data_IF_782475826164
#
_entry.id   IF_782475826164
#
_cell.length_a   1.000
_cell.length_b   1.000
_cell.length_c   1.000
_cell.angle_alpha   90.00
_cell.angle_beta   90.00
_cell.angle_gamma   90.00
#
_symmetry.space_group_name_H-M   'P 1'
#
loop_
_entity.id
_entity.type
_entity.pdbx_description
1 polymer ?
#
# COMPACT_ATOMS: atom_id res chain seq x y z
N UNK A 1 5.80 -75.67 -12.98
CA UNK A 1 5.24 -76.07 -11.58
C UNK A 1 5.85 -76.37 -10.81
N UNK A 2 6.47 -75.72 -9.98
CA UNK A 2 6.82 -76.55 -8.49
C UNK A 2 6.18 -75.44 -7.76
N UNK A 3 6.02 -76.27 -6.69
CA UNK A 3 5.25 -75.85 -5.04
C UNK A 3 6.21 -75.08 -4.35
N UNK A 4 6.72 -73.93 -3.96
CA UNK A 4 7.10 -73.77 -2.55
C UNK A 4 6.59 -74.36 -1.36
N UNK A 5 7.42 -74.65 -0.26
CA UNK A 5 6.62 -75.51 0.68
C UNK A 5 5.90 -74.07 2.03
N UNK A 6 5.02 -74.70 2.80
CA UNK A 6 4.01 -73.84 4.11
C UNK A 6 5.26 -73.15 4.71
N UNK A 7 5.25 -72.02 5.37
CA UNK A 7 4.44 -71.51 6.18
C UNK A 7 4.65 -72.11 7.72
N UNK A 8 5.60 -71.44 8.23
CA UNK A 8 6.23 -71.06 9.32
C UNK A 8 5.61 -70.30 10.43
N UNK A 9 4.04 -70.76 10.16
CA UNK A 9 2.65 -70.56 11.53
C UNK A 9 2.86 -70.71 12.51
N UNK A 10 3.19 -69.00 13.81
CA UNK A 10 3.64 -70.24 14.76
C UNK A 10 1.88 -70.01 15.16
N UNK A 11 1.93 -71.11 15.58
CA UNK A 11 0.81 -71.97 16.48
C UNK A 11 0.56 -71.40 17.72
N UNK A 12 -0.11 -70.16 18.53
CA UNK A 12 -0.66 -70.15 19.54
C UNK A 12 -1.58 -71.03 20.06
N UNK A 13 -1.55 -71.95 20.38
CA UNK A 13 -2.40 -72.78 21.24
C UNK A 13 -2.68 -71.90 22.33
N UNK A 14 -4.00 -71.92 22.41
CA UNK A 14 -4.77 -71.41 23.60
C UNK A 14 -5.52 -72.23 24.11
N UNK A 15 -5.49 -73.12 25.15
CA UNK A 15 -5.66 -74.11 25.15
C UNK A 15 -6.69 -73.37 26.71
N UNK A 16 -8.12 -73.68 26.57
CA UNK A 16 -9.47 -73.01 26.55
C UNK A 16 -9.83 -73.16 28.34
N UNK A 17 -8.69 -73.92 28.95
CA UNK A 17 -9.47 -74.66 30.11
C UNK A 17 -8.57 -75.03 30.91
N UNK A 18 -7.39 -73.62 31.38
CA UNK A 18 -6.89 -73.98 32.79
C UNK A 18 -6.50 -73.05 33.23
N UNK A 19 -6.75 -72.72 34.78
CA UNK A 19 -6.87 -71.91 35.99
C UNK A 19 -6.03 -70.79 35.45
N UNK A 20 -6.92 -69.44 36.25
CA UNK A 20 -6.32 -67.99 36.27
C UNK A 20 -4.68 -67.87 36.81
N UNK A 21 -3.58 -68.34 36.33
CA UNK A 21 -2.63 -68.41 36.52
C UNK A 21 -1.63 -67.75 35.38
N UNK A 22 -1.43 -66.52 35.00
CA UNK A 22 -0.81 -66.23 34.21
C UNK A 22 1.11 -66.74 34.06
N UNK A 23 1.75 -66.57 32.88
CA UNK A 23 2.94 -67.18 32.13
C UNK A 23 3.89 -66.22 33.13
N UNK A 24 4.76 -67.69 34.34
CA UNK A 24 5.90 -66.81 35.08
C UNK A 24 6.67 -65.81 33.86
N UNK A 25 7.19 -64.53 34.60
CA UNK A 25 8.53 -63.65 34.15
C UNK A 25 9.43 -64.19 33.22
N UNK A 26 9.65 -65.39 33.62
CA UNK A 26 10.90 -66.31 33.45
C UNK A 26 11.11 -66.82 31.73
N UNK A 27 9.60 -67.04 31.29
CA UNK A 27 9.27 -67.70 30.09
C UNK A 27 9.08 -66.57 29.13
N UNK A 28 8.83 -65.54 29.49
CA UNK A 28 8.66 -64.54 28.67
C UNK A 28 9.74 -63.93 27.70
N UNK A 29 9.56 -63.44 26.66
CA UNK A 29 9.85 -62.85 26.13
C UNK A 29 10.80 -61.55 25.84
N UNK A 30 11.80 -60.69 26.09
CA UNK A 30 12.29 -59.80 26.58
C UNK A 30 11.05 -58.51 25.92
N UNK A 31 10.71 -58.43 25.09
CA UNK A 31 9.38 -57.70 24.80
C UNK A 31 8.51 -57.82 25.48
N UNK A 32 7.83 -58.40 26.04
CA UNK A 32 6.76 -58.70 27.21
C UNK A 32 6.97 -58.91 28.00
N UNK A 33 8.57 -58.81 28.60
CA UNK A 33 8.72 -58.72 29.73
C UNK A 33 9.56 -57.06 30.47
N UNK A 34 9.03 -56.37 29.10
CA UNK A 34 9.05 -54.68 29.70
C UNK A 34 7.64 -54.42 29.67
N UNK A 35 6.41 -54.92 29.41
CA UNK A 35 5.27 -54.68 29.60
C UNK A 35 4.41 -55.42 30.74
N UNK A 36 5.19 -56.27 31.76
CA UNK A 36 4.79 -57.30 32.73
C UNK A 36 5.23 -56.90 33.88
N UNK A 37 4.10 -56.58 34.80
CA UNK A 37 4.48 -56.05 36.25
C UNK A 37 3.92 -56.93 37.08
N UNK A 38 4.92 -57.62 37.85
CA UNK A 38 4.91 -58.89 38.98
C UNK A 38 5.10 -60.09 38.17
N UNK A 39 4.84 -61.18 39.31
CA UNK A 39 5.79 -62.57 38.55
C UNK A 39 5.14 -62.82 37.65
N UNK A 40 4.04 -62.89 37.35
CA UNK A 40 3.35 -63.51 35.82
C UNK A 40 2.86 -62.81 34.91
N UNK A 41 3.08 -62.95 33.75
CA UNK A 41 1.82 -61.93 32.56
C UNK A 41 0.63 -62.77 32.16
N UNK A 42 -0.42 -61.72 31.93
CA UNK A 42 -1.72 -62.40 31.78
C UNK A 42 -1.95 -61.21 30.64
N UNK A 43 -2.23 -62.31 29.38
CA UNK A 43 -2.70 -61.73 28.38
C UNK A 43 -4.00 -60.35 28.10
N UNK A 44 -4.79 -60.71 29.24
CA UNK A 44 -5.64 -59.56 29.46
C UNK A 44 -5.60 -59.08 29.83
N UNK A 45 -4.29 -58.61 31.28
CA UNK A 45 -3.92 -57.53 31.98
C UNK A 45 -3.00 -56.79 30.80
N UNK A 46 -2.41 -57.45 30.26
CA UNK A 46 -1.67 -56.37 29.47
C UNK A 46 -2.37 -56.00 28.01
N UNK A 47 -3.39 -56.66 27.45
CA UNK A 47 -4.55 -56.31 26.55
C UNK A 47 -4.87 -55.10 27.21
N UNK A 48 -5.74 -54.99 28.17
CA UNK A 48 -6.70 -53.83 28.86
C UNK A 48 -5.68 -53.10 29.36
N UNK A 49 -4.28 -52.69 29.62
CA UNK A 49 -3.24 -51.92 29.65
C UNK A 49 -2.78 -51.17 28.45
N UNK A 50 -2.51 -51.97 27.43
CA UNK A 50 -1.97 -51.37 25.85
C UNK A 50 -3.46 -50.68 25.95
N UNK A 51 -4.63 -51.35 25.58
CA UNK A 51 -5.95 -50.67 25.29
C UNK A 51 -6.54 -49.23 26.29
N UNK A 52 -5.94 -49.42 27.43
CA UNK A 52 -6.01 -48.05 28.20
C UNK A 52 -4.92 -47.23 27.68
N UNK A 53 -3.63 -47.40 27.72
CA UNK A 53 -2.49 -46.16 27.66
C UNK A 53 -3.03 -45.90 26.33
N UNK A 54 -3.49 -46.74 25.09
CA UNK A 54 -3.64 -46.21 23.93
C UNK A 54 -4.85 -45.32 23.52
N UNK A 55 -6.10 -45.73 24.84
CA UNK A 55 -6.93 -44.79 24.72
C UNK A 55 -6.25 -43.26 25.31
N UNK A 56 -5.97 -43.72 26.35
CA UNK A 56 -5.21 -41.58 26.64
C UNK A 56 -4.44 -41.47 26.12
N UNK A 57 -3.62 -41.92 25.21
CA UNK A 57 -2.81 -41.40 24.27
C UNK A 57 -3.47 -40.76 23.31
N UNK A 58 -4.70 -41.21 22.80
CA UNK A 58 -5.67 -40.77 21.82
C UNK A 58 -6.03 -39.78 22.01
N UNK A 59 -7.05 -39.87 23.66
CA UNK A 59 -7.55 -38.60 23.97
C UNK A 59 -6.52 -37.44 24.32
N UNK A 60 -5.45 -37.62 24.71
CA UNK A 60 -4.61 -36.73 25.32
C UNK A 60 -4.23 -36.07 23.62
N UNK A 61 -3.63 -36.63 22.78
CA UNK A 61 -3.40 -36.48 21.21
C UNK A 61 -4.15 -35.23 20.38
N UNK A 62 -5.14 -36.06 20.55
CA UNK A 62 -6.42 -35.30 20.04
C UNK A 62 -7.23 -34.24 20.72
N UNK A 63 -6.37 -33.80 22.47
CA UNK A 63 -7.04 -32.90 22.80
C UNK A 63 -6.01 -31.78 22.81
N UNK A 64 -4.56 -32.13 22.46
CA UNK A 64 -3.14 -31.42 21.91
C UNK A 64 -3.56 -30.46 20.48
N UNK A 65 -3.75 -32.01 19.41
CA UNK A 65 -4.03 -31.67 18.04
C UNK A 65 -5.36 -30.60 18.11
N UNK A 66 -6.36 -30.66 18.44
CA UNK A 66 -7.38 -29.92 18.74
C UNK A 66 -6.97 -28.50 18.89
N UNK A 67 -6.25 -28.56 19.66
CA UNK A 67 -6.05 -26.72 20.31
C UNK A 67 -5.08 -26.32 19.50
N UNK A 68 -4.50 -26.98 19.06
CA UNK A 68 -3.40 -26.30 17.74
C UNK A 68 -4.18 -26.20 16.52
N UNK A 69 -4.93 -26.99 15.99
CA UNK A 69 -5.48 -26.76 15.32
C UNK A 69 -6.87 -25.34 15.11
N UNK A 70 -7.24 -25.38 16.30
CA UNK A 70 -8.12 -24.33 16.80
C UNK A 70 -7.27 -22.80 16.71
N UNK A 71 -5.78 -22.84 17.33
CA UNK A 71 -4.85 -21.87 18.09
C UNK A 71 -4.92 -21.41 16.41
N UNK A 72 -4.76 -22.48 15.73
CA UNK A 72 -3.70 -22.31 14.03
C UNK A 72 -4.75 -21.30 13.29
N UNK A 73 -6.35 -21.64 12.97
CA UNK A 73 -7.24 -20.93 12.55
C UNK A 73 -7.74 -19.95 13.15
N UNK A 74 -7.73 -19.63 14.39
CA UNK A 74 -7.38 -18.00 15.16
C UNK A 74 -6.61 -17.38 14.44
N UNK A 75 -5.54 -17.55 15.00
CA UNK A 75 -4.40 -16.61 14.02
C UNK A 75 -4.53 -16.58 12.74
N UNK A 76 -5.06 -17.59 11.73
CA UNK A 76 -5.22 -17.03 10.41
C UNK A 76 -6.56 -15.82 10.40
N UNK A 77 -7.55 -15.80 11.16
CA UNK A 77 -8.65 -15.40 11.70
C UNK A 77 -8.54 -13.71 11.91
N UNK A 78 -7.11 -13.75 13.11
CA UNK A 78 -7.19 -12.23 13.50
C UNK A 78 -6.10 -12.00 12.24
N UNK A 79 -5.57 -12.39 11.46
CA UNK A 79 -4.80 -12.29 10.81
C UNK A 79 -5.61 -11.47 9.78
N UNK A 80 -6.72 -12.09 9.10
CA UNK A 80 -7.51 -11.55 7.95
C UNK A 80 -8.11 -10.64 8.79
N UNK A 81 -8.50 -9.92 9.97
CA UNK A 81 -9.31 -8.97 10.38
C UNK A 81 -8.38 -7.95 10.52
N UNK A 82 -7.07 -7.93 10.98
CA UNK A 82 -6.21 -6.89 10.11
C UNK A 82 -5.81 -6.33 9.08
N UNK A 83 -6.32 -7.24 8.12
CA UNK A 83 -6.04 -7.33 6.51
C UNK A 83 -7.30 -6.45 6.31
N UNK A 84 -8.17 -6.92 6.39
CA UNK A 84 -9.54 -6.38 6.10
C UNK A 84 -9.82 -5.00 6.84
N UNK A 85 -8.85 -4.49 7.57
CA UNK A 85 -9.08 -3.16 8.79
C UNK A 85 -7.86 -2.38 7.96
N UNK A 86 -6.90 -2.94 7.26
CA UNK A 86 -5.85 -2.12 6.27
C UNK A 86 -6.47 -1.52 5.09
N UNK A 87 -7.42 -2.51 4.69
CA UNK A 87 -8.05 -2.74 3.29
C UNK A 87 -8.92 -0.94 3.63
N UNK A 88 -9.77 -1.32 4.70
CA UNK A 88 -10.44 -0.02 5.23
C UNK A 88 -9.52 1.46 4.87
N UNK A 89 -8.67 1.39 5.92
CA UNK A 89 -7.68 2.38 5.77
C UNK A 89 -7.25 2.78 4.21
N UNK A 90 -7.11 1.65 3.63
CA UNK A 90 -6.33 1.84 2.34
C UNK A 90 -7.06 2.70 1.07
N UNK A 91 -8.64 2.10 1.77
CA UNK A 91 -10.02 2.93 0.97
C UNK A 91 -9.72 4.39 1.05
N UNK A 92 -9.98 4.78 2.05
CA UNK A 92 -9.49 5.98 2.82
C UNK A 92 -8.90 6.63 2.42
N UNK A 93 -7.74 6.50 2.25
CA UNK A 93 -6.08 7.07 2.21
C UNK A 93 -6.34 7.65 0.45
N UNK A 94 -6.71 6.42 -0.26
CA UNK A 94 -6.97 6.32 -1.89
C UNK A 94 -7.86 7.37 -1.66
N UNK A 95 -8.98 7.45 -1.56
CA UNK A 95 -9.92 9.01 -1.43
C UNK A 95 -8.80 10.12 -1.48
N UNK A 96 -8.34 10.02 -0.04
CA UNK A 96 -7.99 11.72 0.24
C UNK A 96 -7.05 12.15 -0.85
N UNK A 97 -6.21 10.95 -1.50
CA UNK A 97 -5.06 11.04 -2.68
C UNK A 97 -6.22 11.59 -3.75
N UNK A 98 -7.24 11.14 -4.15
CA UNK A 98 -7.98 11.59 -5.47
C UNK A 98 -8.50 13.09 -4.72
N UNK A 99 -8.91 13.37 -3.90
CA UNK A 99 -9.00 14.88 -3.19
C UNK A 99 -7.78 15.64 -3.55
N UNK A 100 -6.70 15.46 -2.86
CA UNK A 100 -5.68 15.90 -2.98
C UNK A 100 -5.30 16.40 -4.13
N UNK A 101 -5.00 15.39 -5.11
CA UNK A 101 -4.85 15.51 -7.02
C UNK A 101 -5.47 16.30 -7.37
N UNK A 102 -7.35 16.04 -7.48
CA UNK A 102 -8.01 17.52 -8.15
C UNK A 102 -7.71 18.68 -7.29
N UNK A 103 -7.64 19.31 -5.87
CA UNK A 103 -7.22 19.96 -5.32
C UNK A 103 -6.19 20.75 -6.18
N UNK A 104 -5.05 19.66 -6.53
CA UNK A 104 -3.95 20.00 -6.53
C UNK A 104 -3.50 20.73 -8.24
N UNK A 105 -4.60 19.50 -9.53
CA UNK A 105 -4.70 20.11 -10.62
C UNK A 105 -5.42 21.58 -10.90
N UNK A 106 -6.73 21.53 -9.88
CA UNK A 106 -7.20 23.17 -9.94
C UNK A 106 -6.40 24.10 -10.21
N UNK A 107 -5.53 23.72 -8.87
CA UNK A 107 -4.52 24.94 -8.55
C UNK A 107 -3.64 25.42 -9.74
N UNK A 108 -3.12 24.02 -10.47
CA UNK A 108 -2.19 24.31 -11.79
C UNK A 108 -2.85 24.84 -12.98
N UNK A 109 -4.58 24.14 -12.73
CA UNK A 109 -5.50 24.55 -14.23
C UNK A 109 -5.21 26.51 -14.18
N UNK A 110 -5.45 26.97 -12.85
CA UNK A 110 -5.48 28.24 -12.64
C UNK A 110 -4.57 29.06 -12.97
N UNK A 111 -3.36 28.46 -12.50
CA UNK A 111 -1.76 29.57 -12.70
C UNK A 111 -1.20 28.96 -14.04
N UNK A 112 -1.94 28.32 -15.19
CA UNK A 112 -1.82 27.78 -16.36
C UNK A 112 -2.34 28.63 -16.97
N UNK A 113 -3.81 28.60 -16.83
CA UNK A 113 -4.37 30.22 -17.55
C UNK A 113 -4.15 31.49 -17.54
N UNK A 114 -3.81 31.64 -15.76
CA UNK A 114 -3.56 33.02 -15.52
C UNK A 114 -1.53 33.23 -16.30
N UNK A 115 -0.81 32.57 -16.82
CA UNK A 115 0.26 32.75 -17.17
C UNK A 115 0.36 32.78 -18.68
N UNK A 116 -0.53 31.60 -19.15
CA UNK A 116 -0.72 31.97 -20.50
C UNK A 116 -1.59 32.62 -21.48
N UNK A 117 -2.40 33.52 -20.47
CA UNK A 117 -3.41 34.99 -20.68
C UNK A 117 -2.06 36.12 -20.97
N UNK A 118 -1.03 35.85 -19.86
CA UNK A 118 0.06 37.07 -19.91
C UNK A 118 0.92 36.56 -21.01
N UNK A 119 1.52 35.07 -21.27
CA UNK A 119 2.52 34.80 -22.28
C UNK A 119 1.73 35.37 -23.29
N UNK A 120 1.07 34.96 -23.78
CA UNK A 120 0.14 35.38 -25.27
C UNK A 120 0.02 36.91 -25.19
N UNK A 121 -0.21 37.86 -24.29
CA UNK A 121 -0.18 39.05 -24.34
C UNK A 121 1.09 39.52 -24.51
N UNK A 122 2.41 39.26 -24.13
CA UNK A 122 3.55 39.91 -23.77
C UNK A 122 3.72 40.33 -25.12
N UNK A 123 3.97 40.72 -26.70
CA UNK A 123 3.62 41.49 -27.54
C UNK A 123 3.08 42.47 -27.61
N UNK A 124 2.07 42.48 -27.25
CA UNK A 124 0.85 43.62 -27.56
C UNK A 124 1.11 44.97 -26.70
N UNK A 125 1.10 45.94 -27.87
CA UNK A 125 1.49 47.49 -27.69
C UNK A 125 -0.14 48.15 -26.54
N UNK A 126 0.34 47.25 -25.57
CA UNK A 126 -1.02 48.16 -24.70
C UNK A 126 -0.09 48.15 -23.22
N UNK A 127 -0.77 49.62 -22.69
CA UNK A 127 -0.40 50.12 -21.59
C UNK A 127 -0.12 49.36 -19.97
N UNK A 128 -1.47 48.57 -20.50
CA UNK A 128 -1.71 47.27 -18.95
C UNK A 128 -1.44 46.19 -19.27
N UNK A 129 -0.44 45.69 -20.31
CA UNK A 129 -0.33 44.67 -21.46
C UNK A 129 0.34 43.32 -19.69
N UNK A 130 0.82 43.89 -18.87
CA UNK A 130 1.17 42.39 -17.92
C UNK A 130 0.38 42.93 -16.81
N UNK A 131 -0.74 43.67 -16.72
CA UNK A 131 -1.76 43.62 -15.52
C UNK A 131 -2.95 42.91 -15.77
N UNK A 132 -3.97 41.78 -14.99
CA UNK A 132 -4.78 41.29 -15.45
C UNK A 132 -6.07 42.05 -14.32
N UNK A 133 -7.42 41.48 -14.87
CA UNK A 133 -8.16 41.97 -13.92
C UNK A 133 -8.90 40.70 -13.53
N UNK A 134 -9.19 40.73 -11.75
CA UNK A 134 -9.87 40.19 -11.42
C UNK A 134 -10.85 40.58 -10.69
N UNK A 135 -12.50 39.66 -10.48
CA UNK A 135 -13.85 40.19 -10.49
C UNK A 135 -14.10 40.98 -11.03
N UNK A 136 -15.66 41.41 -11.28
CA UNK A 136 -16.63 41.94 -11.83
C UNK A 136 -17.28 43.00 -11.05
N UNK A 137 -17.57 43.99 -12.22
CA UNK A 137 -17.69 45.18 -11.53
C UNK A 137 -16.95 46.36 -10.91
N UNK A 138 -17.87 47.12 -10.27
CA UNK A 138 -17.16 48.04 -8.87
C UNK A 138 -16.20 47.32 -8.09
N UNK A 139 -15.87 45.89 -7.73
CA UNK A 139 -15.32 44.91 -6.99
C UNK A 139 -13.97 44.51 -7.83
N UNK A 140 -13.55 45.16 -9.03
CA UNK A 140 -12.94 44.49 -9.77
C UNK A 140 -11.83 45.18 -9.52
N UNK A 141 -10.47 44.17 -9.38
CA UNK A 141 -8.93 45.16 -8.88
C UNK A 141 -7.64 44.43 -10.06
N UNK A 142 -7.20 45.19 -10.20
CA UNK A 142 -5.97 45.14 -11.44
C UNK A 142 -4.90 44.25 -10.38
N UNK A 143 -3.91 43.48 -10.93
CA UNK A 143 -3.22 42.60 -10.63
C UNK A 143 -2.34 42.57 -11.72
N UNK A 144 -1.03 42.17 -11.13
CA UNK A 144 0.27 41.31 -12.23
C UNK A 144 0.48 40.39 -11.87
N UNK A 145 -0.24 39.04 -12.99
CA UNK A 145 0.01 37.67 -13.05
C UNK A 145 1.12 37.29 -12.94
N UNK A 146 2.27 38.02 -13.31
CA UNK A 146 3.90 37.66 -12.91
C UNK A 146 4.08 37.90 -11.20
N UNK A 147 3.23 38.61 -10.78
CA UNK A 147 3.78 38.65 -8.96
C UNK A 147 3.57 37.32 -8.45
N UNK A 148 2.68 36.88 -8.79
CA UNK A 148 2.64 35.08 -8.66
C UNK A 148 3.76 34.31 -8.78
N UNK A 149 4.77 34.87 -9.63
CA UNK A 149 5.21 33.70 -10.42
C UNK A 149 6.93 32.99 -9.52
N UNK A 150 6.71 33.18 -8.29
CA UNK A 150 7.67 32.67 -6.92
C UNK A 150 6.77 31.58 -6.27
N UNK A 151 5.01 31.44 -6.44
CA UNK A 151 4.19 30.40 -6.19
C UNK A 151 4.64 29.37 -6.60
N UNK A 152 5.87 28.32 -5.95
CA UNK A 152 5.76 26.89 -6.14
C UNK A 152 3.90 25.83 -5.90
N UNK A 153 4.35 24.75 -6.29
CA UNK A 153 3.42 24.20 -6.04
C UNK A 153 3.63 22.81 -6.16
N UNK A 154 4.87 22.16 -5.11
CA UNK A 154 4.85 20.73 -4.64
C UNK A 154 3.41 19.90 -4.73
N UNK A 155 3.83 19.09 -4.87
CA UNK A 155 2.99 17.40 -4.71
C UNK A 155 3.36 15.97 -3.75
N UNK A 156 2.99 16.24 -2.43
CA UNK A 156 3.25 15.44 -1.83
C UNK A 156 1.36 14.78 -1.10
N UNK A 157 1.24 13.86 -1.79
CA UNK A 157 0.29 13.05 -1.31
C UNK A 157 0.36 12.37 -0.44
N UNK A 158 -0.67 12.45 0.44
CA UNK A 158 -0.83 11.10 1.83
C UNK A 158 -0.36 9.72 1.43
N UNK A 159 0.22 9.35 2.21
CA UNK A 159 1.01 7.85 2.28
C UNK A 159 1.37 7.17 3.76
N UNK A 160 0.06 7.95 4.71
CA UNK A 160 0.64 7.16 6.17
C UNK A 160 0.13 6.21 6.30
N UNK A 161 -0.64 5.33 5.82
CA UNK A 161 -1.13 3.84 5.70
C UNK A 161 -0.34 2.99 4.99
N UNK A 162 -0.22 3.31 3.82
CA UNK A 162 1.10 2.58 3.11
C UNK A 162 2.42 2.94 3.66
N UNK A 163 2.87 3.24 4.44
CA UNK A 163 4.15 3.47 5.26
C UNK A 163 3.87 2.49 6.44
N UNK A 164 2.88 2.42 6.98
CA UNK A 164 2.32 1.84 8.18
C UNK A 164 2.29 0.46 8.09
N UNK A 165 1.53 0.00 7.19
CA UNK A 165 1.48 -1.46 6.81
C UNK A 165 2.13 -1.97 6.16
N UNK A 166 3.37 -0.99 5.29
CA UNK A 166 4.82 -1.81 5.25
C UNK A 166 5.40 -2.05 6.24
N UNK A 167 5.76 -1.03 6.89
CA UNK A 167 6.67 -1.31 8.44
C UNK A 167 6.27 -2.12 9.49
N UNK A 168 4.86 -2.14 9.23
CA UNK A 168 4.30 -3.72 10.20
C UNK A 168 4.36 -4.90 9.29
N UNK A 169 4.45 -5.22 8.41
CA UNK A 169 5.04 -6.25 7.18
C UNK A 169 3.64 -6.73 7.51
N UNK A 170 2.87 -6.42 7.32
CA UNK A 170 1.23 -6.92 6.81
C UNK A 170 0.86 -6.78 5.23
N UNK A 171 1.65 -6.01 4.87
CA UNK A 171 1.68 -5.48 3.20
C UNK A 171 1.55 -6.69 2.19
N UNK A 172 2.48 -7.64 2.88
CA UNK A 172 2.57 -8.72 2.61
C UNK A 172 1.07 -9.70 2.33
N UNK A 173 0.15 -9.58 3.19
CA UNK A 173 -1.11 -10.21 3.11
C UNK A 173 -1.81 -9.61 2.29
N UNK A 174 -1.66 -9.00 1.43
CA UNK A 174 -2.38 -7.94 0.49
C UNK A 174 -2.38 -9.22 -0.49
N UNK A 175 -3.46 -8.92 -1.63
CA UNK A 175 -3.58 -9.75 -3.08
C UNK A 175 -2.36 -9.27 -3.45
N UNK A 176 -1.14 -10.02 -4.27
CA UNK A 176 -0.58 -9.60 -4.94
C UNK A 176 -0.62 -8.86 -6.15
N UNK A 177 -2.24 -8.53 -6.86
CA UNK A 177 -2.36 -7.52 -7.58
C UNK A 177 -2.83 -5.83 -7.03
N UNK A 178 -3.24 -6.14 -6.05
CA UNK A 178 -3.49 -4.90 -5.34
C UNK A 178 -2.08 -4.72 -4.80
N UNK A 179 -1.48 -5.53 -3.86
CA UNK A 179 0.01 -4.88 -3.59
C UNK A 179 0.94 -4.08 -4.50
N UNK A 180 0.90 -4.88 -5.59
CA UNK A 180 1.76 -4.10 -6.96
C UNK A 180 0.94 -2.83 -7.36
N UNK A 181 -0.16 -2.45 -7.48
CA UNK A 181 -0.86 -1.16 -8.00
C UNK A 181 -0.25 -0.23 -6.76
N UNK A 182 -1.08 -0.71 -5.21
CA UNK A 182 -0.37 0.13 -4.48
C UNK A 182 0.99 0.46 -4.32
N UNK A 183 1.74 -0.54 -4.23
CA UNK A 183 3.31 -0.15 -4.33
C UNK A 183 3.58 1.40 -5.39
N UNK A 184 2.80 0.95 -6.78
CA UNK A 184 3.38 2.10 -8.11
C UNK A 184 2.64 3.40 -7.94
N UNK A 185 1.66 3.48 -6.90
CA UNK A 185 1.27 4.48 -6.16
C UNK A 185 1.68 5.47 -5.33
N UNK A 186 2.43 4.67 -4.12
CA UNK A 186 2.95 5.35 -3.07
C UNK A 186 4.45 5.63 -3.70
N UNK A 187 4.96 4.47 -3.61
CA UNK A 187 6.59 4.82 -4.05
C UNK A 187 6.93 4.11 -5.99
N UNK A 188 6.62 4.27 -6.81
CA UNK A 188 6.79 3.93 -8.23
C UNK A 188 7.35 5.10 -8.60
N UNK A 189 8.34 4.61 -9.45
CA UNK A 189 9.00 5.44 -10.33
C UNK A 189 8.01 6.97 -10.97
N UNK A 190 6.87 7.03 -11.02
CA UNK A 190 5.91 7.77 -11.43
C UNK A 190 5.61 8.70 -10.81
N UNK A 191 5.04 8.39 -9.41
CA UNK A 191 4.92 9.38 -8.18
C UNK A 191 6.33 10.16 -8.18
N UNK A 192 7.57 9.46 -8.15
CA UNK A 192 8.75 10.23 -8.06
C UNK A 192 9.01 10.97 -8.96
N UNK A 193 8.78 10.80 -10.23
CA UNK A 193 8.90 11.97 -11.28
C UNK A 193 8.03 13.27 -10.99
N UNK A 194 6.57 12.84 -10.50
CA UNK A 194 5.47 13.55 -10.56
C UNK A 194 6.12 14.95 -9.38
N UNK A 195 6.67 13.88 -8.04
CA UNK A 195 7.31 15.12 -7.00
C UNK A 195 8.85 15.90 -7.39
N UNK A 196 9.36 15.42 -8.76
CA UNK A 196 10.41 15.82 -9.28
C UNK A 196 10.03 17.12 -9.96
N UNK A 197 9.50 17.10 -10.90
CA UNK A 197 8.57 17.82 -11.96
C UNK A 197 7.91 19.42 -11.01
N UNK A 198 7.18 18.56 -10.03
CA UNK A 198 6.22 19.71 -9.41
C UNK A 198 7.11 20.51 -8.12
N UNK A 199 8.22 19.76 -7.95
CA UNK A 199 8.95 20.52 -6.96
C UNK A 199 10.41 20.91 -7.59
N UNK A 200 11.60 20.10 -7.42
CA UNK A 200 12.80 20.61 -8.21
C UNK A 200 12.75 21.34 -9.52
N UNK A 201 11.92 20.81 -10.61
CA UNK A 201 12.14 21.00 -12.17
C UNK A 201 11.20 22.57 -11.99
N UNK A 202 10.29 22.70 -11.62
CA UNK A 202 9.42 24.10 -11.15
C UNK A 202 10.26 25.28 -10.62
N UNK A 203 11.14 24.69 -9.13
CA UNK A 203 11.52 25.42 -8.50
C UNK A 203 12.86 26.01 -9.32
N UNK A 204 13.74 25.26 -9.98
CA UNK A 204 14.80 25.99 -11.11
C UNK A 204 14.43 26.80 -11.91
N UNK A 205 13.05 26.93 -12.12
CA UNK A 205 12.42 28.11 -13.51
C UNK A 205 12.54 29.34 -12.77
N UNK A 206 11.54 28.87 -10.93
CA UNK A 206 11.36 30.12 -10.47
C UNK A 206 12.96 30.88 -10.45
N UNK A 207 13.80 30.10 -9.55
CA UNK A 207 14.87 30.40 -8.96
C UNK A 207 15.51 31.14 -10.66
N UNK A 208 15.71 31.02 -11.70
CA UNK A 208 16.16 31.57 -12.85
C UNK A 208 15.36 32.45 -13.39
N UNK A 209 13.99 33.06 -12.37
CA UNK A 209 13.09 33.99 -12.67
C UNK A 209 13.69 34.88 -11.53
N UNK A 210 14.06 35.02 -10.44
CA UNK A 210 14.35 35.42 -9.66
C UNK A 210 15.73 36.01 -9.46
N UNK A 211 16.30 35.31 -10.43
CA UNK A 211 18.08 35.33 -10.66
C UNK A 211 17.60 36.36 -12.23
N UNK A 212 16.94 36.81 -12.58
CA UNK A 212 16.84 37.64 -13.99
C UNK A 212 16.42 38.76 -12.98
N UNK A 213 15.57 38.72 -12.22
CA UNK A 213 15.39 40.22 -11.64
C UNK A 213 16.40 40.69 -10.93
N UNK A 214 17.54 40.04 -9.87
CA UNK A 214 18.72 40.20 -8.80
C UNK A 214 19.38 40.79 -10.23
N UNK A 215 19.79 39.85 -11.41
CA UNK A 215 21.25 40.38 -12.13
C UNK A 215 21.18 41.21 -13.12
N UNK A 216 19.63 41.51 -13.53
CA UNK A 216 19.74 42.37 -14.88
C UNK A 216 18.64 43.31 -14.30
N UNK A 217 17.45 43.22 -13.62
CA UNK A 217 16.30 44.21 -13.52
C UNK A 217 16.89 45.43 -12.69
N UNK A 218 17.14 44.60 -11.39
CA UNK A 218 17.56 45.75 -10.43
C UNK A 218 19.01 46.50 -10.92
N UNK A 219 19.83 46.20 -12.38
CA UNK A 219 20.75 46.91 -12.28
C UNK A 219 20.47 47.64 -13.56
N UNK A 220 19.50 47.47 -14.26
CA UNK A 220 19.08 48.61 -15.67
C UNK A 220 17.93 48.93 -15.17
N UNK A 221 16.76 48.81 -14.18
CA UNK A 221 15.84 49.67 -14.33
C UNK A 221 15.51 50.43 -12.70
N UNK A 222 16.65 49.42 -11.47
CA UNK A 222 17.06 50.18 -10.21
C UNK A 222 15.51 49.97 -9.33
N UNK A 223 15.24 50.05 -8.28
CA UNK A 223 13.80 50.00 -8.10
C UNK A 223 12.85 48.89 -8.42
N UNK A 224 13.10 47.39 -7.83
CA UNK A 224 12.06 46.53 -8.86
C UNK A 224 11.17 45.78 -7.83
N UNK A 225 9.73 46.03 -7.96
CA UNK A 225 8.84 45.92 -6.92
C UNK A 225 7.85 44.76 -7.55
N UNK A 226 7.60 43.39 -8.07
CA UNK A 226 7.33 42.91 -8.70
C UNK A 226 5.52 42.90 -8.07
N UNK A 227 5.09 43.18 -6.92
CA UNK A 227 4.00 43.12 -6.16
C UNK A 227 3.39 44.20 -6.39
N UNK A 228 3.74 45.32 -7.04
CA UNK A 228 2.68 47.01 -6.98
C UNK A 228 2.66 46.78 -8.72
N UNK A 229 1.44 46.93 -8.92
CA UNK A 229 0.72 47.13 -10.59
C UNK A 229 1.65 48.69 -10.98
N UNK A 230 2.40 49.67 -10.48
CA UNK A 230 2.93 50.34 -10.89
C UNK A 230 4.29 49.90 -11.57
N UNK A 231 4.86 49.66 -11.36
CA UNK A 231 6.22 48.95 -11.55
C UNK A 231 5.89 47.87 -13.08
N UNK A 232 4.90 47.57 -12.96
CA UNK A 232 4.85 46.59 -14.20
C UNK A 232 4.30 47.60 -15.24
N UNK A 233 3.26 48.84 -15.00
CA UNK A 233 3.25 49.67 -16.06
C UNK A 233 4.09 50.97 -16.66
N UNK A 234 5.13 51.01 -16.02
CA UNK A 234 5.87 51.67 -15.93
C UNK A 234 7.34 51.43 -16.31
N UNK A 235 7.36 49.94 -16.64
CA UNK A 235 8.48 49.29 -17.51
C UNK A 235 7.95 48.28 -18.00
N UNK A 236 7.00 48.95 -18.54
CA UNK A 236 6.64 47.54 -19.54
C UNK A 236 7.83 46.97 -21.02
N UNK A 237 7.71 48.47 -21.23
CA UNK A 237 8.70 48.49 -22.48
C UNK A 237 10.14 47.85 -22.47
N UNK A 238 10.10 47.86 -21.31
CA UNK A 238 11.73 47.21 -20.71
C UNK A 238 11.38 45.64 -20.80
N UNK A 239 10.42 45.51 -20.16
CA UNK A 239 10.03 43.69 -19.85
C UNK A 239 9.33 43.42 -20.84
N UNK A 240 8.69 43.88 -21.94
CA UNK A 240 8.43 43.19 -23.29
C UNK A 240 9.29 42.88 -24.43
N UNK A 241 11.28 43.62 -23.99
CA UNK A 241 12.08 43.67 -24.57
C UNK A 241 12.62 42.02 -23.87
N UNK A 242 12.58 41.24 -22.88
CA UNK A 242 13.22 40.72 -22.11
C UNK A 242 12.77 39.33 -22.44
N UNK A 243 13.24 39.00 -23.65
CA UNK A 243 12.92 37.12 -24.08
C UNK A 243 13.76 36.41 -23.47
N UNK A 244 13.92 36.61 -22.40
CA UNK A 244 14.68 35.79 -21.33
C UNK A 244 13.13 35.18 -20.89
N UNK A 245 13.08 35.91 -19.89
CA UNK A 245 12.03 36.38 -18.93
C UNK A 245 10.68 35.47 -19.66
N UNK A 246 9.95 35.97 -21.21
CA UNK A 246 9.45 34.99 -22.11
C UNK A 246 9.08 33.74 -21.63
N UNK A 247 10.44 33.42 -22.28
CA UNK A 247 11.19 32.15 -22.67
C UNK A 247 11.19 31.33 -21.32
N UNK A 248 11.23 31.90 -20.28
CA UNK A 248 11.51 31.26 -18.90
C UNK A 248 9.81 30.95 -18.29
N UNK A 249 9.08 32.03 -18.77
CA UNK A 249 7.25 32.23 -19.02
C UNK A 249 7.11 30.86 -19.51
N UNK A 250 7.26 30.89 -21.10
CA UNK A 250 7.24 29.66 -21.62
C UNK A 250 7.65 27.80 -21.22
N UNK A 251 8.62 27.96 -20.54
CA UNK A 251 9.06 26.93 -20.10
C UNK A 251 8.18 26.76 -18.72
N UNK A 252 8.07 27.48 -17.93
CA UNK A 252 7.01 27.00 -16.74
C UNK A 252 5.74 26.52 -17.14
N UNK A 253 5.02 27.33 -17.97
CA UNK A 253 3.24 26.74 -18.93
C UNK A 253 3.95 25.33 -19.39
N UNK A 254 4.93 24.70 -20.32
CA UNK A 254 5.18 23.58 -20.44
C UNK A 254 5.65 22.65 -19.05
N UNK A 255 6.34 23.16 -18.59
CA UNK A 255 6.16 22.28 -16.87
C UNK A 255 4.46 21.72 -16.58
N UNK A 256 4.09 23.33 -16.56
CA UNK A 256 2.45 22.56 -16.32
C UNK A 256 1.57 21.74 -16.89
N UNK A 257 1.94 21.90 -18.19
CA UNK A 257 1.23 21.32 -19.09
C UNK A 257 1.42 19.44 -18.70
N UNK A 258 2.48 19.13 -18.91
CA UNK A 258 3.23 17.88 -18.33
C UNK A 258 3.04 17.60 -17.20
N UNK A 259 3.05 18.40 -16.04
CA UNK A 259 2.29 18.14 -14.58
C UNK A 259 1.30 17.53 -14.50
N UNK A 260 0.15 18.53 -15.29
CA UNK A 260 -1.31 18.30 -15.44
C UNK A 260 -1.22 16.79 -16.04
N UNK A 261 -0.63 15.92 -17.24
CA UNK A 261 -0.79 14.80 -18.01
C UNK A 261 -0.17 13.65 -17.01
N UNK A 262 0.68 13.85 -16.18
CA UNK A 262 1.32 12.79 -15.12
C UNK A 262 0.43 12.93 -13.89
N UNK A 263 -0.10 13.99 -13.53
CA UNK A 263 -1.23 13.84 -12.64
C UNK A 263 -2.47 12.88 -12.81
N UNK A 264 -3.04 13.65 -13.77
CA UNK A 264 -4.30 12.77 -14.52
C UNK A 264 -4.38 11.20 -14.64
N UNK A 265 -2.60 10.79 -15.14
CA UNK A 265 -2.37 9.72 -14.80
C UNK A 265 -2.22 8.99 -13.92
N UNK A 266 -1.75 9.69 -12.86
CA UNK A 266 -1.69 9.13 -11.63
C UNK A 266 -3.32 8.99 -10.94
N UNK A 267 -4.13 9.82 -10.74
CA UNK A 267 -4.83 10.24 -10.46
C UNK A 267 -5.98 8.71 -11.25
N UNK A 268 -6.14 8.15 -12.32
CA UNK A 268 -6.51 7.43 -13.12
C UNK A 268 -6.34 5.85 -12.34
N UNK A 269 -4.45 5.97 -12.09
CA UNK A 269 -4.18 4.60 -11.72
C UNK A 269 -4.78 4.73 -9.90
N UNK A 270 -4.90 5.74 -9.41
CA UNK A 270 -5.41 5.58 -7.81
C UNK A 270 -6.73 4.92 -8.21
N UNK A 271 -7.69 5.72 -9.06
CA UNK A 271 -9.47 5.42 -9.57
C UNK A 271 -9.18 3.49 -9.43
N UNK A 272 -8.23 2.88 -10.31
CA UNK A 272 -8.62 1.52 -10.41
C UNK A 272 -8.13 0.67 -9.36
N UNK A 273 -7.21 1.32 -8.40
CA UNK A 273 -6.64 0.70 -7.46
C UNK A 273 -8.01 0.64 -6.28
N UNK A 274 -8.69 2.06 -5.95
CA UNK A 274 -9.85 1.93 -5.41
C UNK A 274 -10.81 1.51 -5.82
N UNK A 275 -11.05 0.63 -7.02
CA UNK A 275 -12.20 0.16 -7.64
C UNK A 275 -11.95 -1.74 -7.84
N UNK A 276 -10.58 -1.77 -7.45
CA UNK A 276 -10.02 -3.30 -7.33
C UNK A 276 -10.20 -3.41 -5.64
N UNK A 277 -9.98 -2.45 -5.26
CA UNK A 277 -9.75 -2.75 -3.24
C UNK A 277 -10.93 -2.67 -2.81
N UNK A 278 -12.09 -2.25 -3.36
CA UNK A 278 -13.79 -2.17 -2.83
C UNK A 278 -13.88 -3.77 -3.54
N UNK A 279 -13.96 -4.20 -4.89
CA UNK A 279 -13.89 -5.58 -4.81
C UNK A 279 -13.38 -6.45 -4.15
N UNK A 280 -12.35 -6.43 -3.74
CA UNK A 280 -11.48 -7.62 -2.98
C UNK A 280 -12.22 -7.20 -1.31
N UNK A 281 -12.56 -6.08 -1.14
CA UNK A 281 -13.41 -6.28 0.48
C UNK A 281 -14.99 -6.57 0.26
N UNK A 282 -15.30 -6.35 -0.78
CA UNK A 282 -17.19 -7.22 -0.97
C UNK A 282 -16.92 -8.47 -0.77
N UNK A 283 -15.88 -9.09 -1.54
CA UNK A 283 -15.57 -10.43 -1.44
C UNK A 283 -15.20 -10.71 -0.09
N UNK A 284 -14.36 -10.24 0.27
CA UNK A 284 -13.85 -10.49 1.47
C UNK A 284 -15.08 -10.89 2.90
N UNK A 285 -16.36 -9.35 2.77
CA UNK A 285 -17.13 -9.26 3.68
C UNK A 285 -18.13 -10.06 3.21
N UNK A 286 -18.82 -10.94 2.40
CA UNK A 286 -19.54 -11.69 1.96
C UNK A 286 -18.99 -13.29 2.21
N UNK A 287 -17.96 -13.21 2.58
CA UNK A 287 -17.14 -14.62 3.33
C UNK A 287 -17.89 -15.03 4.19
N UNK A 288 -18.47 -16.35 4.81
CA UNK A 288 -18.62 -16.29 5.30
C UNK A 288 -17.84 -17.40 6.12
N UNK A 289 -16.82 -17.21 7.42
CA UNK A 289 -16.22 -18.04 7.79
C UNK A 289 -16.99 -18.86 9.07
N UNK A 290 -17.04 -20.41 8.57
CA UNK A 290 -17.15 -21.64 9.66
C UNK A 290 -15.92 -21.73 10.29
N UNK A 291 -16.05 -21.51 11.40
CA UNK A 291 -14.84 -22.29 12.45
C UNK A 291 -15.66 -23.33 13.21
N UNK A 292 -15.89 -24.52 12.34
CA UNK A 292 -16.55 -25.60 12.59
C UNK A 292 -15.32 -26.23 13.80
N UNK A 293 -15.86 -27.48 14.91
CA UNK A 293 -15.11 -28.44 15.36
C UNK A 293 -15.35 -29.68 14.68
N UNK A 294 -14.78 -30.38 14.03
CA UNK A 294 -15.08 -32.08 13.77
C UNK A 294 -15.04 -32.74 15.03
N UNK A 295 -16.39 -33.54 14.98
CA UNK A 295 -16.32 -34.58 15.96
C UNK A 295 -16.43 -35.47 15.29
N UNK A 296 -15.83 -36.93 15.13
CA UNK A 296 -16.03 -37.80 14.84
C UNK A 296 -15.87 -38.88 15.83
#
# INVERSE_FOLDING_TARGET
MKKPKDQDIIDIDIDENEDNEGIPIEKLNWFLRIFTIGKRFNFRDFYDRVKKLIVEFFAIFMGVFLSLAVDQKREDSNDRAADVNNMHKFQTELNEILTYTDEHLDGLIWFTDLFERQYDRWSEDNDSVFLDMMGEGAEAYAFAPLSFYEQAMPFDPPSVTYTSVQLDGTFRFLEDTLENKLTNIYSGSDLFFIKENAYKVDQAIIDDFVARISDKWVEEIGEVNIAYNEFWFDNRKYIQKDFFMRYNLYRRLKGFEKLTIQLQAHKERVLEASILLDSIVHAKEQQTEFIYWVID
#
